data_IF_827832383818
#
_entry.id   IF_827832383818
#
_cell.length_a   1.000
_cell.length_b   1.000
_cell.length_c   1.000
_cell.angle_alpha   90.00
_cell.angle_beta   90.00
_cell.angle_gamma   90.00
#
_symmetry.space_group_name_H-M   'P 1'
#
loop_
_entity.id
_entity.type
_entity.pdbx_description
1 polymer ?
#
# COMPACT_ATOMS: atom_id res chain seq x y z
N UNK A 1 76.22 -4.80 -3.41
CA UNK A 1 76.12 -4.78 -5.02
C UNK A 1 74.49 -4.54 -4.89
N UNK A 2 73.79 -3.07 -4.23
CA UNK A 2 72.52 -3.63 -4.46
C UNK A 2 71.92 -2.21 -5.89
N UNK A 3 71.43 -2.87 -6.64
CA UNK A 3 70.62 -2.15 -7.98
C UNK A 3 69.18 -1.44 -7.36
N UNK A 4 69.49 -0.03 -7.14
CA UNK A 4 68.37 0.57 -7.58
C UNK A 4 67.44 0.10 -8.23
N UNK A 5 65.56 -0.03 -8.56
CA UNK A 5 65.28 0.00 -9.46
C UNK A 5 63.49 0.42 -8.38
N UNK A 6 63.63 1.89 -8.75
CA UNK A 6 62.28 2.80 -8.58
C UNK A 6 62.59 4.12 -9.13
N UNK A 7 62.21 4.31 -10.31
CA UNK A 7 62.05 5.26 -11.01
C UNK A 7 61.66 5.19 -12.33
N UNK A 8 60.49 5.34 -12.56
CA UNK A 8 59.59 5.22 -13.53
C UNK A 8 58.17 4.89 -13.82
N UNK A 9 57.21 5.92 -13.14
CA UNK A 9 56.44 5.70 -13.15
C UNK A 9 55.76 7.01 -13.80
N UNK A 10 54.87 7.15 -14.67
CA UNK A 10 54.27 8.38 -15.44
C UNK A 10 53.07 9.15 -13.81
N UNK A 11 53.81 10.15 -14.02
CA UNK A 11 52.39 11.00 -13.22
C UNK A 11 51.18 11.09 -13.76
N UNK A 12 49.96 10.18 -13.37
CA UNK A 12 48.59 11.05 -13.89
C UNK A 12 48.62 12.33 -13.68
N UNK A 13 48.16 13.27 -14.85
CA UNK A 13 47.70 14.54 -14.74
C UNK A 13 46.11 14.01 -14.35
N UNK A 14 45.82 14.48 -13.22
CA UNK A 14 44.47 14.76 -12.18
C UNK A 14 43.67 16.15 -13.63
N UNK A 15 42.92 15.83 -14.37
CA UNK A 15 42.61 16.83 -15.74
C UNK A 15 40.89 16.41 -14.82
N UNK A 16 41.00 17.72 -13.76
CA UNK A 16 39.99 18.05 -13.40
C UNK A 16 38.82 18.74 -15.03
N UNK A 17 37.97 17.63 -15.13
CA UNK A 17 37.05 17.68 -16.02
C UNK A 17 35.50 17.60 -15.50
N UNK A 18 35.18 19.05 -14.43
CA UNK A 18 33.84 19.24 -14.39
C UNK A 18 33.49 19.37 -15.83
N UNK A 19 33.05 18.06 -16.45
CA UNK A 19 32.12 18.28 -17.93
C UNK A 19 31.35 17.75 -17.75
N UNK A 20 30.08 18.80 -17.29
CA UNK A 20 28.81 18.23 -17.33
C UNK A 20 28.74 17.18 -18.66
N UNK A 21 28.10 15.95 -18.93
CA UNK A 21 28.11 15.25 -20.24
C UNK A 21 27.45 16.27 -20.73
N UNK A 22 27.49 16.71 -22.25
CA UNK A 22 26.36 17.28 -23.40
C UNK A 22 25.60 16.22 -23.64
N UNK A 23 24.54 16.26 -22.90
CA UNK A 23 23.50 15.90 -22.90
C UNK A 23 22.60 16.59 -24.63
N UNK A 24 22.13 15.31 -25.12
CA UNK A 24 21.64 15.86 -26.40
C UNK A 24 19.91 16.53 -26.19
N UNK A 25 19.76 17.79 -26.95
CA UNK A 25 18.55 18.49 -26.75
C UNK A 25 17.42 18.01 -26.13
N UNK A 26 17.20 16.41 -26.68
CA UNK A 26 15.74 15.52 -26.11
C UNK A 26 16.17 15.44 -24.49
N UNK A 27 17.70 14.70 -24.61
CA UNK A 27 17.49 14.29 -22.63
C UNK A 27 17.57 15.22 -21.83
N UNK A 28 18.23 16.42 -22.15
CA UNK A 28 17.78 17.75 -21.52
C UNK A 28 16.39 18.07 -20.98
N UNK A 29 15.41 17.86 -21.68
CA UNK A 29 14.19 17.91 -21.33
C UNK A 29 13.60 17.10 -21.01
N UNK A 30 13.69 16.05 -21.21
CA UNK A 30 13.47 14.63 -20.82
C UNK A 30 13.78 14.36 -19.39
N UNK A 31 15.19 14.66 -18.84
CA UNK A 31 15.66 14.99 -17.21
C UNK A 31 14.51 16.13 -16.68
N UNK A 32 14.78 17.54 -16.95
CA UNK A 32 13.76 18.69 -16.61
C UNK A 32 12.27 18.11 -15.93
N UNK A 33 11.69 17.03 -16.98
CA UNK A 33 10.19 16.76 -16.67
C UNK A 33 10.25 15.72 -15.67
N UNK A 34 11.61 14.79 -15.97
CA UNK A 34 11.62 14.20 -14.60
C UNK A 34 12.10 14.89 -13.30
N UNK A 35 12.58 15.80 -12.98
CA UNK A 35 12.74 16.29 -11.85
C UNK A 35 11.76 17.26 -11.56
N UNK A 36 10.67 17.99 -12.58
CA UNK A 36 9.73 18.14 -11.95
C UNK A 36 8.79 17.29 -11.20
N UNK A 37 8.58 16.17 -11.71
CA UNK A 37 7.76 14.80 -11.04
C UNK A 37 7.89 14.53 -9.97
N UNK A 38 9.57 14.43 -9.59
CA UNK A 38 10.04 14.16 -8.36
C UNK A 38 9.73 14.83 -7.48
N UNK A 39 10.25 16.03 -7.75
CA UNK A 39 10.17 17.39 -6.96
C UNK A 39 8.60 17.17 -6.50
N UNK A 40 7.75 16.44 -6.45
CA UNK A 40 6.18 16.23 -6.44
C UNK A 40 5.80 15.35 -5.73
N UNK A 41 6.64 14.17 -5.68
CA UNK A 41 6.60 12.58 -4.39
C UNK A 41 6.07 13.60 -2.95
N UNK A 42 7.38 14.61 -2.43
CA UNK A 42 6.65 14.43 -0.91
C UNK A 42 5.52 14.91 -0.48
N UNK A 43 5.06 15.86 -1.60
CA UNK A 43 3.84 16.69 -2.04
C UNK A 43 2.65 15.59 -1.99
N UNK A 44 2.72 14.79 -3.03
CA UNK A 44 1.65 13.82 -3.28
C UNK A 44 1.68 13.13 -2.16
N UNK A 45 2.92 12.62 -1.28
CA UNK A 45 2.58 11.51 -0.16
C UNK A 45 1.99 12.27 1.43
N UNK A 46 2.27 13.29 1.16
CA UNK A 46 1.82 14.32 2.41
C UNK A 46 0.27 14.14 2.03
N UNK A 47 -0.19 14.83 1.02
CA UNK A 47 -1.77 15.40 0.70
C UNK A 47 -2.48 13.66 0.95
N UNK A 48 -1.74 12.67 0.56
CA UNK A 48 -2.34 11.35 0.54
C UNK A 48 -2.09 10.71 1.85
N UNK A 49 -1.60 11.31 2.89
CA UNK A 49 -1.05 10.55 4.18
C UNK A 49 -1.02 11.60 5.22
N UNK A 50 -2.62 12.31 4.86
CA UNK A 50 -2.45 13.56 5.98
C UNK A 50 -2.35 13.10 7.40
N UNK A 51 -1.64 13.29 8.59
CA UNK A 51 -1.64 12.71 10.01
C UNK A 51 -3.15 12.64 10.52
N UNK A 52 -3.87 11.21 10.99
CA UNK A 52 -5.07 11.48 11.73
C UNK A 52 -4.62 11.82 12.84
N UNK A 53 -4.99 13.01 13.46
CA UNK A 53 -4.60 13.63 14.69
C UNK A 53 -5.47 13.28 16.02
N UNK A 54 -6.29 12.58 15.65
CA UNK A 54 -7.41 12.28 17.05
C UNK A 54 -8.95 10.71 16.52
N UNK A 55 -9.10 10.15 17.81
CA UNK A 55 -9.80 9.23 17.70
C UNK A 55 -11.09 9.38 17.43
N UNK A 56 -11.62 10.74 17.08
CA UNK A 56 -12.64 10.98 16.70
C UNK A 56 -12.78 11.63 15.52
N UNK A 57 -12.71 11.22 14.18
CA UNK A 57 -13.09 12.37 12.31
C UNK A 57 -14.16 12.99 12.54
N UNK A 58 -14.45 14.50 13.30
CA UNK A 58 -15.39 14.88 12.99
C UNK A 58 -15.85 15.23 11.62
N UNK A 59 -17.21 15.37 11.42
CA UNK A 59 -17.52 15.48 9.90
C UNK A 59 -16.84 16.60 9.02
N UNK A 60 -16.67 17.48 9.56
CA UNK A 60 -16.13 18.90 9.01
C UNK A 60 -14.40 18.01 8.89
N UNK A 61 -13.73 17.59 9.63
CA UNK A 61 -12.10 16.82 9.29
C UNK A 61 -12.50 15.66 8.00
N UNK A 62 -13.18 14.88 8.20
CA UNK A 62 -13.45 14.63 6.91
C UNK A 62 -13.88 14.50 5.80
N UNK A 63 -14.09 15.62 5.55
CA UNK A 63 -14.56 16.58 4.60
C UNK A 63 -13.03 17.31 4.33
N UNK A 64 -11.81 18.02 5.05
CA UNK A 64 -10.84 18.24 4.58
C UNK A 64 -9.79 16.93 4.63
N UNK A 65 -10.02 15.73 4.81
CA UNK A 65 -9.20 14.54 4.56
C UNK A 65 -9.31 14.10 3.24
N UNK A 66 -10.94 14.48 2.87
CA UNK A 66 -11.17 13.74 1.63
C UNK A 66 -10.46 14.79 0.30
N UNK A 67 -10.62 15.80 0.52
CA UNK A 67 -10.12 17.03 -0.11
C UNK A 67 -8.95 17.37 -0.23
N UNK A 68 -8.11 16.83 0.50
CA UNK A 68 -6.19 16.77 0.61
C UNK A 68 -6.09 15.35 -0.63
N UNK A 69 -7.12 14.36 -0.10
CA UNK A 69 -6.82 13.36 -1.09
C UNK A 69 -7.27 13.73 -2.35
N UNK A 70 -8.35 14.45 -2.90
CA UNK A 70 -8.89 14.20 -4.16
C UNK A 70 -7.67 15.31 -5.05
N UNK A 71 -7.16 16.62 -3.71
CA UNK A 71 -5.93 16.77 -4.35
C UNK A 71 -4.62 16.13 -4.66
N UNK A 72 -3.87 15.35 -3.63
CA UNK A 72 -3.55 14.57 -3.94
C UNK A 72 -3.47 13.52 -5.50
N UNK A 73 -4.57 12.91 -5.62
CA UNK A 73 -5.16 12.13 -7.04
C UNK A 73 -4.49 12.95 -7.83
N UNK A 74 -5.22 14.14 -8.17
CA UNK A 74 -4.39 15.24 -9.13
C UNK A 74 -3.31 15.37 -9.32
N UNK A 75 -2.45 15.67 -8.21
CA UNK A 75 -1.43 15.98 -8.64
C UNK A 75 -0.58 14.10 -8.97
N UNK A 76 -0.76 13.31 -8.61
CA UNK A 76 -0.24 12.16 -8.79
C UNK A 76 -0.67 11.75 -10.34
N UNK A 77 -1.54 12.11 -10.63
CA UNK A 77 -2.02 11.94 -12.12
C UNK A 77 -1.15 13.17 -13.40
N UNK A 78 -0.75 14.39 -12.37
CA UNK A 78 0.38 15.21 -13.17
C UNK A 78 1.89 14.71 -12.95
N UNK A 79 2.01 14.15 -12.35
CA UNK A 79 3.03 13.28 -11.59
C UNK A 79 3.35 12.04 -13.18
N UNK A 80 2.40 11.43 -13.22
CA UNK A 80 2.60 10.29 -14.41
C UNK A 80 2.44 10.77 -15.47
N UNK A 81 1.95 11.81 -15.83
CA UNK A 81 1.70 12.49 -16.85
C UNK A 81 3.64 13.05 -17.45
N UNK A 82 4.09 13.29 -16.57
CA UNK A 82 5.44 14.17 -16.68
C UNK A 82 6.56 12.84 -16.57
N UNK A 83 6.25 11.88 -16.15
CA UNK A 83 7.38 10.85 -16.57
C UNK A 83 6.51 10.16 -17.50
N UNK A 84 5.38 9.93 -17.97
CA UNK A 84 5.34 9.36 -19.30
C UNK A 84 5.68 11.00 -20.56
N UNK A 85 5.57 12.04 -20.70
CA UNK A 85 6.16 13.20 -21.26
C UNK A 85 7.84 12.69 -21.88
N UNK A 86 8.51 12.83 -20.34
CA UNK A 86 10.04 12.40 -20.31
C UNK A 86 10.38 11.51 -21.07
N UNK A 87 9.70 9.94 -20.59
CA UNK A 87 10.58 8.54 -21.35
C UNK A 87 10.05 9.02 -22.90
N UNK A 88 8.82 9.44 -23.54
CA UNK A 88 8.75 9.51 -24.67
C UNK A 88 9.11 10.33 -25.53
N UNK A 89 10.26 11.77 -24.88
CA UNK A 89 10.88 12.81 -25.23
C UNK A 89 11.94 12.09 -25.30
N UNK A 90 12.77 11.38 -24.35
CA UNK A 90 13.81 10.32 -24.45
C UNK A 90 13.90 9.50 -25.62
N UNK A 91 12.63 8.83 -25.87
CA UNK A 91 13.09 7.83 -27.14
C UNK A 91 13.01 8.83 -28.40
N UNK A 92 12.52 9.73 -28.48
CA UNK A 92 12.34 10.62 -29.81
C UNK A 92 10.94 10.33 -30.03
N UNK A 93 10.26 9.40 -29.55
CA UNK A 93 8.87 9.08 -30.18
C UNK A 93 7.54 10.04 -29.77
N UNK A 94 7.97 11.40 -29.02
CA UNK A 94 7.01 12.14 -28.40
C UNK A 94 6.22 12.78 -29.73
N UNK A 95 4.50 12.60 -29.39
CA UNK A 95 3.42 13.05 -30.35
C UNK A 95 3.93 14.69 -30.51
N UNK A 96 3.63 15.15 -31.80
CA UNK A 96 4.01 16.52 -32.40
C UNK A 96 3.08 17.51 -31.26
N UNK A 97 2.05 17.12 -30.95
CA UNK A 97 0.88 18.16 -30.11
C UNK A 97 1.57 18.20 -28.96
N UNK A 98 2.44 17.42 -28.18
CA UNK A 98 3.06 17.21 -26.90
C UNK A 98 4.41 17.78 -26.78
N UNK A 99 4.83 18.36 -28.29
CA UNK A 99 6.39 18.58 -28.12
C UNK A 99 6.35 20.09 -27.41
N UNK A 100 5.81 20.88 -26.95
CA UNK A 100 6.12 22.37 -26.82
C UNK A 100 5.87 21.92 -25.11
N UNK A 101 5.13 21.12 -24.48
CA UNK A 101 4.92 21.03 -22.92
C UNK A 101 6.31 20.49 -22.18
N UNK A 102 6.36 21.83 -21.21
CA UNK A 102 7.87 22.16 -20.49
C UNK A 102 7.61 21.89 -19.11
N UNK A 103 6.49 21.98 -18.88
CA UNK A 103 6.16 22.77 -17.27
C UNK A 103 5.10 21.95 -16.82
N UNK A 104 5.02 21.31 -15.13
CA UNK A 104 3.67 20.95 -14.65
C UNK A 104 2.74 21.99 -14.80
N UNK A 105 2.60 23.37 -14.82
CA UNK A 105 1.25 24.04 -14.65
C UNK A 105 1.09 23.82 -16.75
N UNK A 106 1.52 23.24 -16.84
CA UNK A 106 0.65 22.96 -18.59
C UNK A 106 0.38 21.95 -18.32
N UNK A 107 0.96 21.38 -17.63
CA UNK A 107 -0.15 19.64 -17.73
C UNK A 107 -0.87 19.89 -16.89
N UNK A 108 -0.99 20.43 -15.79
CA UNK A 108 -1.60 20.79 -14.52
C UNK A 108 -3.32 21.22 -15.22
N UNK A 109 -3.08 21.97 -16.17
CA UNK A 109 -4.39 22.19 -17.08
C UNK A 109 -4.95 21.23 -17.99
N UNK A 110 -4.28 20.56 -18.33
CA UNK A 110 -4.91 19.46 -19.38
C UNK A 110 -5.27 18.54 -18.52
N UNK A 111 -4.70 17.82 -17.09
CA UNK A 111 -5.19 17.36 -15.88
C UNK A 111 -6.55 17.54 -15.77
N UNK A 112 -7.08 19.23 -15.16
CA UNK A 112 -7.84 19.82 -14.59
C UNK A 112 -9.20 19.44 -15.86
N UNK A 113 -8.79 19.58 -17.49
CA UNK A 113 -9.79 19.70 -18.07
C UNK A 113 -10.12 18.12 -18.27
N UNK A 114 -8.96 17.25 -18.59
CA UNK A 114 -9.35 15.93 -18.61
C UNK A 114 -10.30 15.14 -17.48
N UNK A 115 -10.67 15.82 -16.79
CA UNK A 115 -11.60 15.40 -15.60
C UNK A 115 -13.17 14.86 -16.32
N UNK A 116 -14.06 13.77 -15.54
CA UNK A 116 -15.04 13.19 -16.29
C UNK A 116 -16.20 14.66 -15.98
N UNK A 117 -15.57 15.44 -15.00
CA UNK A 117 -16.80 16.34 -15.29
C UNK A 117 -16.83 17.41 -16.17
N UNK A 118 -16.05 17.33 -17.62
CA UNK A 118 -15.84 18.36 -18.50
C UNK A 118 -16.11 18.11 -20.09
N UNK A 119 -16.79 18.14 -20.26
CA UNK A 119 -17.22 18.01 -21.80
C UNK A 119 -16.84 18.70 -23.04
N UNK A 120 -17.18 18.41 -23.81
CA UNK A 120 -16.59 19.06 -25.24
C UNK A 120 -17.06 20.99 -25.14
N UNK A 121 -17.94 21.00 -24.65
CA UNK A 121 -18.62 22.37 -24.70
C UNK A 121 -18.38 23.41 -23.51
N UNK A 122 -17.90 22.34 -22.60
CA UNK A 122 -17.30 23.10 -21.57
C UNK A 122 -15.41 23.84 -21.95
N UNK A 123 -14.59 22.72 -22.37
CA UNK A 123 -13.32 22.91 -23.10
C UNK A 123 -13.89 24.36 -24.39
N UNK A 124 -14.84 24.38 -24.85
CA UNK A 124 -14.86 25.65 -25.93
C UNK A 124 -14.84 27.22 -25.30
N UNK A 125 -15.97 26.62 -24.24
CA UNK A 125 -15.84 27.52 -23.24
C UNK A 125 -14.97 28.06 -22.61
N UNK A 126 -14.10 27.48 -22.59
CA UNK A 126 -12.58 27.82 -21.44
C UNK A 126 -12.09 28.63 -22.74
N UNK A 127 -11.85 28.49 -24.35
CA UNK A 127 -10.97 28.81 -25.38
C UNK A 127 -11.90 29.98 -25.65
N UNK A 128 -13.13 30.15 -25.47
CA UNK A 128 -14.46 31.23 -25.91
C UNK A 128 -13.92 32.47 -24.46
N UNK A 129 -13.75 31.99 -23.31
CA UNK A 129 -13.58 33.10 -22.45
C UNK A 129 -12.57 34.02 -22.44
N UNK A 130 -12.41 34.91 -22.38
CA UNK A 130 -11.54 36.03 -22.14
C UNK A 130 -11.32 36.38 -20.83
N UNK A 131 -12.10 36.59 -19.57
CA UNK A 131 -11.76 36.54 -18.20
C UNK A 131 -11.68 35.62 -17.07
N UNK A 132 -12.29 34.19 -17.50
CA UNK A 132 -12.58 33.28 -16.45
C UNK A 132 -10.93 32.46 -16.69
N UNK A 133 -10.27 32.21 -17.77
CA UNK A 133 -9.41 31.21 -17.99
C UNK A 133 -8.46 31.34 -18.61
N UNK A 134 -8.03 32.92 -18.56
CA UNK A 134 -7.51 33.55 -19.43
C UNK A 134 -5.92 32.59 -18.73
N UNK A 135 -5.22 32.77 -17.83
CA UNK A 135 -4.24 32.16 -17.54
C UNK A 135 -3.98 30.67 -17.65
N UNK A 136 -4.89 30.08 -17.64
CA UNK A 136 -4.64 28.90 -18.46
C UNK A 136 -4.66 28.97 -20.19
N UNK A 137 -5.40 29.43 -20.80
CA UNK A 137 -5.12 29.51 -21.94
C UNK A 137 -3.71 29.98 -22.38
N UNK A 138 -3.29 31.06 -21.20
CA UNK A 138 -1.58 31.44 -21.93
C UNK A 138 -0.81 30.62 -21.97
N UNK A 139 -1.02 29.56 -20.44
CA UNK A 139 -0.47 27.74 -20.20
C UNK A 139 -0.40 27.11 -21.20
N UNK A 140 -1.66 27.02 -22.18
CA UNK A 140 -1.38 26.39 -23.50
C UNK A 140 -1.11 26.81 -24.67
N UNK A 141 -1.15 27.96 -24.73
CA UNK A 141 -0.57 28.90 -25.86
C UNK A 141 1.09 28.72 -25.66
N UNK A 142 1.68 28.57 -24.64
CA UNK A 142 2.99 28.11 -24.27
C UNK A 142 3.56 26.70 -24.66
N UNK A 143 2.38 26.28 -25.40
CA UNK A 143 2.42 24.44 -25.79
C UNK A 143 1.95 24.16 -26.65
N UNK A 144 1.81 25.34 -27.44
CA UNK A 144 1.06 25.26 -29.00
C UNK A 144 -0.10 25.39 -29.03
N UNK A 145 -0.83 24.85 -27.98
CA UNK A 145 -2.23 24.42 -28.21
C UNK A 145 -2.77 25.85 -27.94
N UNK A 146 -3.68 26.13 -29.20
CA UNK A 146 -4.53 27.48 -28.81
C UNK A 146 -5.75 27.33 -29.42
N UNK A 147 -6.52 25.46 -29.70
CA UNK A 147 -7.70 25.91 -29.79
C UNK A 147 -8.36 24.66 -29.32
N UNK A 148 -9.77 24.40 -29.10
CA UNK A 148 -10.00 23.37 -28.15
C UNK A 148 -10.09 22.26 -29.02
N UNK A 149 -10.02 22.07 -30.22
CA UNK A 149 -9.44 21.04 -30.67
C UNK A 149 -7.95 20.45 -30.07
N UNK A 150 -7.17 20.87 -30.16
CA UNK A 150 -5.43 20.88 -30.07
C UNK A 150 -5.62 19.98 -28.59
N UNK A 151 -7.03 21.33 -27.97
CA UNK A 151 -6.72 20.67 -26.48
C UNK A 151 -6.88 19.04 -26.02
N UNK A 152 -8.30 18.81 -27.14
CA UNK A 152 -9.16 17.37 -26.94
C UNK A 152 -7.34 16.67 -27.23
N UNK A 153 -6.93 16.59 -28.39
CA UNK A 153 -5.82 15.66 -29.04
C UNK A 153 -4.70 15.59 -28.11
N UNK A 154 -4.32 16.84 -27.34
CA UNK A 154 -3.41 16.82 -26.64
C UNK A 154 -3.84 15.90 -25.44
N UNK A 155 -4.60 15.78 -24.67
CA UNK A 155 -5.62 15.10 -23.91
C UNK A 155 -5.09 13.75 -24.27
N UNK A 156 -5.99 13.66 -25.53
CA UNK A 156 -6.31 12.35 -25.90
C UNK A 156 -4.80 11.36 -26.17
N UNK A 157 -3.60 12.63 -26.52
CA UNK A 157 -2.37 11.58 -26.75
C UNK A 157 -1.72 11.22 -25.01
N UNK A 158 -2.08 12.07 -24.70
CA UNK A 158 -1.47 11.83 -23.06
C UNK A 158 -2.23 10.88 -22.08
N UNK A 159 -3.58 10.64 -22.32
CA UNK A 159 -4.25 9.44 -21.88
C UNK A 159 -3.71 8.24 -22.50
N UNK A 160 -2.78 8.01 -23.61
CA UNK A 160 -2.70 6.97 -24.63
C UNK A 160 -0.99 6.86 -24.13
N UNK A 161 -0.20 7.47 -24.26
CA UNK A 161 1.40 7.37 -23.64
C UNK A 161 0.87 7.26 -22.12
N UNK A 162 0.10 6.98 -21.13
CA UNK A 162 -0.34 6.71 -20.07
C UNK A 162 -0.59 5.04 -19.97
N UNK A 163 -1.90 4.51 -21.11
CA UNK A 163 -2.07 3.85 -21.42
C UNK A 163 -0.81 2.48 -21.74
N UNK A 164 -0.34 3.09 -23.09
CA UNK A 164 0.81 2.26 -23.91
C UNK A 164 2.12 1.63 -22.54
N UNK A 165 1.95 2.23 -21.90
CA UNK A 165 3.10 2.04 -20.82
C UNK A 165 3.32 1.07 -20.21
N UNK A 166 3.91 -0.66 -21.22
CA UNK A 166 4.56 -1.31 -20.38
C UNK A 166 4.61 -1.67 -19.34
N UNK A 167 4.58 -3.08 -18.81
CA UNK A 167 4.30 -3.43 -16.86
C UNK A 167 4.54 -2.95 -16.22
N UNK A 168 5.06 -1.68 -16.16
CA UNK A 168 5.72 -0.58 -15.12
C UNK A 168 5.14 0.16 -14.68
N UNK A 169 3.89 1.15 -15.72
CA UNK A 169 2.87 1.78 -15.47
C UNK A 169 1.73 1.20 -14.91
N UNK A 170 1.75 0.01 -15.50
CA UNK A 170 0.32 -0.98 -15.09
C UNK A 170 0.97 -1.27 -13.56
N UNK A 171 1.51 -2.21 -13.13
CA UNK A 171 2.19 -2.03 -11.67
C UNK A 171 2.03 -0.60 -11.17
N UNK A 172 2.12 0.33 -11.01
CA UNK A 172 2.23 1.76 -10.71
C UNK A 172 0.68 2.20 -10.44
N UNK A 173 0.21 2.02 -11.61
CA UNK A 173 -1.38 2.26 -11.49
C UNK A 173 -2.06 1.09 -10.57
N UNK A 174 -1.83 -0.41 -10.69
CA UNK A 174 -2.66 -0.61 -9.32
C UNK A 174 -2.10 -0.55 -8.33
N UNK A 175 -0.93 -0.24 -8.10
CA UNK A 175 -0.17 0.23 -6.69
C UNK A 175 -1.14 1.49 -5.96
N UNK A 176 -1.14 1.95 -7.13
CA UNK A 176 -2.24 3.13 -6.61
C UNK A 176 -3.65 3.18 -6.52
N UNK A 177 -4.25 1.95 -7.07
CA UNK A 177 -5.32 2.01 -6.74
C UNK A 177 -6.25 0.67 -5.60
N UNK A 178 -4.90 0.34 -5.21
CA UNK A 178 -4.47 -0.27 -3.90
C UNK A 178 -4.85 0.67 -2.94
N UNK A 179 -3.87 1.54 -3.04
CA UNK A 179 -3.86 2.76 -1.86
C UNK A 179 -5.10 3.37 -1.92
N UNK A 180 -5.75 3.44 -3.36
CA UNK A 180 -6.75 4.25 -3.07
C UNK A 180 -7.59 3.28 -1.93
N UNK A 181 -7.60 1.89 -2.44
CA UNK A 181 -9.20 0.98 -2.07
C UNK A 181 -8.48 0.79 0.03
N UNK A 182 -7.71 1.16 0.04
CA UNK A 182 -7.02 0.88 1.66
C UNK A 182 -7.77 1.77 2.29
N UNK A 183 -7.51 3.07 1.62
CA UNK A 183 -7.62 4.70 2.52
C UNK A 183 -9.35 4.38 2.28
N UNK A 184 -10.07 3.95 1.11
CA UNK A 184 -11.74 3.78 1.24
C UNK A 184 -12.09 2.66 2.27
N UNK A 185 -11.30 2.09 2.39
CA UNK A 185 -11.50 1.17 4.11
C UNK A 185 -11.35 1.51 4.91
N UNK A 186 -10.25 2.20 5.35
CA UNK A 186 -10.07 2.55 6.25
C UNK A 186 -11.23 4.31 6.69
N UNK A 187 -12.13 4.54 5.94
CA UNK A 187 -12.58 5.92 6.12
C UNK A 187 -14.45 4.87 5.80
N UNK A 188 -14.35 4.20 5.76
CA UNK A 188 -15.31 3.28 6.04
C UNK A 188 -16.00 3.00 7.07
N UNK A 189 -15.06 2.84 8.35
CA UNK A 189 -14.66 2.14 9.51
C UNK A 189 -15.28 0.85 9.69
N UNK A 190 -14.86 0.31 9.01
CA UNK A 190 -15.27 -1.49 8.94
C UNK A 190 -14.97 -2.07 10.56
N UNK A 191 -15.95 -2.42 11.06
CA UNK A 191 -15.94 -2.78 11.91
C UNK A 191 -15.12 -3.85 12.94
N UNK A 192 -14.30 -3.57 13.54
CA UNK A 192 -13.11 -4.04 14.11
C UNK A 192 -11.97 -4.25 13.34
N UNK A 193 -11.87 -3.53 12.17
CA UNK A 193 -10.72 -3.56 11.02
C UNK A 193 -9.66 -2.40 11.53
N UNK A 194 -8.57 -3.80 12.32
CA UNK A 194 -7.39 -2.75 12.63
C UNK A 194 -5.82 -3.10 12.36
N UNK A 195 -5.76 -2.77 11.24
CA UNK A 195 -4.53 -2.95 10.29
C UNK A 195 -3.16 -3.30 11.69
N UNK A 196 -2.68 -4.56 11.44
CA UNK A 196 -1.69 -4.88 12.21
C UNK A 196 -0.16 -3.74 12.44
N UNK A 197 0.02 -3.01 13.25
CA UNK A 197 1.30 -2.39 13.43
C UNK A 197 2.57 -3.02 13.51
N UNK A 198 3.64 -2.00 12.54
CA UNK A 198 4.61 -3.06 12.50
C UNK A 198 5.43 -3.85 13.33
N UNK A 199 5.65 -3.07 14.61
CA UNK A 199 6.56 -3.63 15.53
C UNK A 199 5.63 -4.70 16.10
N UNK A 200 4.21 -4.93 15.61
CA UNK A 200 3.54 -6.68 16.05
C UNK A 200 3.15 -7.46 15.23
N UNK A 201 3.76 -6.92 13.65
CA UNK A 201 4.05 -7.74 12.64
C UNK A 201 5.02 -8.18 12.78
N UNK A 202 6.21 -7.56 12.89
CA UNK A 202 7.51 -8.27 13.05
C UNK A 202 7.69 -9.08 14.04
N UNK A 203 7.03 -8.73 15.33
CA UNK A 203 7.07 -9.76 16.37
C UNK A 203 6.24 -11.15 16.08
N UNK A 204 5.18 -11.04 15.28
CA UNK A 204 4.55 -12.20 14.86
C UNK A 204 5.78 -13.24 13.97
N UNK A 205 5.89 -12.42 13.03
CA UNK A 205 6.92 -13.30 12.20
C UNK A 205 8.21 -13.80 12.58
N UNK A 206 8.95 -12.92 13.51
CA UNK A 206 9.70 -13.54 14.84
C UNK A 206 9.74 -15.27 15.24
N UNK A 207 8.00 -15.09 16.12
CA UNK A 207 7.45 -16.16 16.29
C UNK A 207 7.10 -17.45 15.52
N UNK A 208 6.80 -16.53 14.38
CA UNK A 208 6.29 -17.86 13.52
C UNK A 208 7.47 -18.90 12.64
N UNK A 209 8.56 -18.27 12.76
CA UNK A 209 9.86 -18.90 12.16
C UNK A 209 9.46 -19.70 11.37
N UNK A 210 8.83 -18.72 10.09
CA UNK A 210 9.05 -19.18 8.89
C UNK A 210 9.73 -19.68 8.20
N UNK A 211 9.74 -21.17 7.52
CA UNK A 211 10.70 -21.86 6.11
C UNK A 211 10.01 -21.64 4.49
N UNK A 212 11.01 -21.49 4.11
CA UNK A 212 10.46 -22.07 2.62
C UNK A 212 9.75 -23.17 2.61
N UNK A 213 8.48 -23.27 1.88
CA UNK A 213 7.71 -24.89 2.05
C UNK A 213 6.61 -25.26 2.88
N UNK A 214 6.52 -24.21 3.82
CA UNK A 214 5.57 -24.31 4.85
C UNK A 214 4.39 -23.82 4.43
N UNK A 215 2.91 -24.39 4.49
CA UNK A 215 1.51 -24.05 4.33
C UNK A 215 0.91 -23.18 5.54
N UNK A 216 0.85 -21.83 5.08
CA UNK A 216 0.49 -21.10 5.80
C UNK A 216 -1.18 -20.33 5.43
N UNK A 217 -1.68 -20.44 6.73
CA UNK A 217 -2.63 -19.56 6.88
C UNK A 217 -3.02 -18.06 7.52
N UNK A 218 -3.73 -17.23 7.18
CA UNK A 218 -4.29 -16.39 7.89
C UNK A 218 -5.54 -16.23 8.06
N UNK A 219 -6.30 -16.25 9.00
CA UNK A 219 -8.03 -16.46 9.30
C UNK A 219 -8.68 -14.97 9.46
N UNK A 220 -8.04 -14.09 9.37
CA UNK A 220 -8.70 -12.60 8.73
C UNK A 220 -7.91 -11.76 8.62
N UNK A 221 -7.92 -11.34 7.03
CA UNK A 221 -6.36 -11.01 6.70
C UNK A 221 -6.78 -9.53 6.41
N UNK A 222 -7.66 -8.79 6.44
CA UNK A 222 -7.77 -7.53 6.37
C UNK A 222 -7.21 -7.16 4.57
N UNK A 223 -6.77 -5.95 4.87
CA UNK A 223 -6.34 -5.45 3.51
C UNK A 223 -4.92 -6.20 3.18
N UNK A 224 -4.62 -7.44 4.10
CA UNK A 224 -2.83 -8.20 3.86
C UNK A 224 -2.02 -8.23 4.22
N UNK A 225 -1.90 -6.90 5.86
CA UNK A 225 -0.53 -6.78 5.94
C UNK A 225 0.05 -8.15 6.91
N UNK A 226 -0.04 -9.29 6.96
CA UNK A 226 0.21 -10.37 7.94
C UNK A 226 0.77 -11.26 6.14
N UNK A 227 -0.32 -11.51 5.35
CA UNK A 227 0.08 -12.04 4.28
C UNK A 227 0.94 -11.65 3.47
N UNK A 228 0.94 -10.54 3.14
CA UNK A 228 2.38 -9.80 2.64
C UNK A 228 3.73 -10.22 2.75
N UNK A 229 3.75 -10.08 4.51
CA UNK A 229 4.52 -10.21 4.79
C UNK A 229 5.48 -12.07 4.91
N UNK A 230 4.45 -12.58 5.10
CA UNK A 230 4.23 -14.09 4.60
C UNK A 230 5.45 -14.16 3.32
N UNK A 231 4.98 -13.55 2.10
CA UNK A 231 4.86 -13.61 0.91
C UNK A 231 6.31 -13.27 0.93
N UNK A 232 7.30 -11.97 1.57
CA UNK A 232 8.34 -12.12 1.53
C UNK A 232 9.31 -13.13 2.10
N UNK A 233 8.82 -14.18 2.73
CA UNK A 233 9.91 -15.32 3.02
C UNK A 233 9.53 -16.73 2.14
N UNK A 234 8.54 -16.56 0.88
CA UNK A 234 8.66 -17.24 -0.07
C UNK A 234 7.71 -18.47 -0.40
N UNK A 235 6.65 -17.48 0.29
CA UNK A 235 5.29 -18.39 1.05
C UNK A 235 4.45 -17.28 0.14
N UNK A 236 3.62 -18.53 -0.36
CA UNK A 236 2.38 -17.84 -0.51
C UNK A 236 1.28 -18.78 0.38
N UNK A 237 0.44 -17.49 1.33
CA UNK A 237 -0.24 -17.94 2.03
C UNK A 237 -1.95 -18.07 1.77
N UNK A 238 -2.46 -18.85 2.45
CA UNK A 238 -4.00 -19.21 2.34
C UNK A 238 -4.66 -18.15 3.40
N UNK A 239 -5.59 -17.43 2.62
CA UNK A 239 -6.33 -16.49 3.88
C UNK A 239 -7.80 -16.32 3.38
N UNK A 240 -8.67 -15.89 4.54
CA UNK A 240 -10.14 -15.59 5.03
C UNK A 240 -9.60 -13.99 5.28
N UNK A 241 -11.47 -13.55 4.45
CA UNK A 241 -11.54 -11.82 4.58
C UNK A 241 -13.01 -11.98 4.42
N UNK A 242 -13.65 -11.49 5.47
CA UNK A 242 -15.34 -11.17 5.66
C UNK A 242 -15.69 -10.28 5.00
N UNK A 243 -15.22 -8.86 4.73
CA UNK A 243 -15.65 -7.75 4.26
C UNK A 243 -15.16 -7.65 2.38
N UNK A 244 -16.52 -7.85 2.35
CA UNK A 244 -15.81 -7.75 0.43
C UNK A 244 -15.28 -6.34 0.02
N UNK A 245 -14.98 -5.26 0.57
CA UNK A 245 -14.10 -4.07 0.35
C UNK A 245 -12.77 -4.54 0.84
N UNK A 246 -12.48 -5.68 1.27
CA UNK A 246 -10.84 -5.29 1.93
C UNK A 246 -10.36 -6.65 1.20
N UNK A 247 -11.45 -7.80 0.45
CA UNK A 247 -11.22 -9.13 -0.33
C UNK A 247 -10.79 -8.30 -1.60
N UNK A 248 -11.45 -7.01 -2.33
CA UNK A 248 -11.20 -6.34 -3.60
C UNK A 248 -9.56 -6.33 -3.13
N UNK A 249 -8.95 -5.54 -2.38
CA UNK A 249 -8.07 -5.33 -1.88
C UNK A 249 -7.05 -6.23 -1.81
N UNK A 250 -7.48 -7.69 -1.79
CA UNK A 250 -6.61 -8.50 -1.55
C UNK A 250 -6.62 -9.22 -2.77
N UNK A 251 -7.52 -9.61 -3.58
CA UNK A 251 -7.50 -9.98 -5.13
C UNK A 251 -6.21 -9.00 -5.78
N UNK A 252 -6.58 -7.75 -5.75
CA UNK A 252 -5.48 -6.97 -6.56
C UNK A 252 -4.09 -7.30 -5.98
N UNK A 253 -3.75 -7.82 -4.73
CA UNK A 253 -2.34 -7.76 -4.35
C UNK A 253 -2.07 -9.10 -4.50
N UNK A 254 -2.96 -9.50 -5.54
CA UNK A 254 -2.63 -11.06 -6.13
C UNK A 254 -2.79 -12.48 -4.76
N UNK A 255 -3.27 -12.28 -3.51
CA UNK A 255 -3.92 -12.94 -2.55
C UNK A 255 -4.76 -13.70 -3.06
N UNK A 256 -4.57 -15.08 -2.77
CA UNK A 256 -5.98 -16.36 -2.61
C UNK A 256 -6.34 -16.27 -1.56
N UNK A 257 -7.94 -16.23 -2.23
CA UNK A 257 -8.84 -16.18 -0.73
C UNK A 257 -9.57 -18.06 -0.56
N UNK A 258 -9.28 -18.29 0.15
CA UNK A 258 -9.93 -19.73 0.40
C UNK A 258 -11.55 -20.09 0.76
N UNK A 259 -11.82 -18.75 1.14
CA UNK A 259 -12.95 -18.37 1.89
C UNK A 259 -13.71 -17.11 2.38
N UNK A 260 -14.63 -16.70 2.69
CA UNK A 260 -14.98 -15.53 3.34
C UNK A 260 -15.21 -15.50 4.44
N UNK A 261 -15.90 -16.50 5.18
CA UNK A 261 -15.90 -16.44 6.90
C UNK A 261 -15.36 -17.60 7.38
N UNK A 262 -14.24 -17.50 8.15
CA UNK A 262 -13.43 -18.01 9.06
C UNK A 262 -14.05 -19.22 9.81
N UNK A 263 -14.86 -18.40 10.38
CA UNK A 263 -15.52 -18.85 11.42
C UNK A 263 -16.65 -20.14 11.20
N UNK A 264 -17.11 -19.84 10.10
CA UNK A 264 -18.27 -20.99 9.17
C UNK A 264 -17.74 -22.00 8.47
N UNK A 265 -16.35 -21.61 8.16
CA UNK A 265 -15.70 -23.34 7.38
C UNK A 265 -15.14 -23.98 8.10
N UNK A 266 -14.89 -25.26 7.75
CA UNK A 266 -14.74 -26.66 8.11
C UNK A 266 -12.95 -26.39 8.75
N UNK A 267 -12.28 -26.63 9.42
CA UNK A 267 -10.81 -27.11 9.53
C UNK A 267 -10.32 -28.28 9.22
N UNK A 268 -9.73 -27.70 8.33
CA UNK A 268 -8.53 -28.95 7.73
C UNK A 268 -7.37 -28.82 8.27
N UNK A 269 -6.68 -29.66 9.19
CA UNK A 269 -5.58 -29.57 9.78
C UNK A 269 -4.39 -29.60 8.80
N UNK A 270 -3.49 -28.94 8.05
CA UNK A 270 -2.87 -28.80 7.12
C UNK A 270 -2.11 -27.93 7.07
N UNK A 271 -1.97 -27.17 7.96
CA UNK A 271 -1.47 -25.65 8.14
C UNK A 271 -0.09 -25.94 9.25
N UNK A 272 1.06 -25.84 8.48
CA UNK A 272 2.26 -25.61 9.69
C UNK A 272 2.18 -24.16 10.60
N UNK A 273 1.92 -23.50 10.27
CA UNK A 273 1.58 -22.09 10.67
C UNK A 273 0.24 -21.21 10.35
N UNK A 274 -0.26 -20.99 11.77
CA UNK A 274 -1.63 -20.09 11.35
C UNK A 274 -1.02 -18.85 11.88
N UNK A 275 -1.51 -17.71 11.13
CA UNK A 275 -0.51 -16.22 11.77
C UNK A 275 -1.53 -15.46 11.65
N UNK A 276 -2.36 -14.89 13.03
CA UNK A 276 -3.74 -13.56 13.08
C UNK A 276 -3.50 -13.09 13.95
N UNK A 277 -3.82 -11.53 13.26
CA UNK A 277 -4.72 -10.70 14.44
C UNK A 277 -6.43 -10.17 14.11
N UNK A 278 -6.87 -11.32 14.70
CA UNK A 278 -8.64 -10.93 14.65
C UNK A 278 -9.01 -10.11 15.74
N UNK A 279 -10.08 -10.27 14.97
CA UNK A 279 -11.49 -9.18 15.15
C UNK A 279 -11.59 -8.96 16.66
N UNK A 280 -11.39 -7.80 17.85
CA UNK A 280 -11.87 -7.81 18.96
C UNK A 280 -12.83 -7.82 19.83
N UNK A 281 -14.18 -7.51 18.90
CA UNK A 281 -15.11 -7.21 19.63
C UNK A 281 -15.94 -8.25 20.44
N UNK A 282 -16.23 -8.19 21.41
CA UNK A 282 -17.03 -9.27 22.59
C UNK A 282 -16.50 -10.48 22.66
N UNK A 283 -14.88 -10.56 22.42
CA UNK A 283 -14.29 -11.67 22.88
C UNK A 283 -14.35 -12.91 21.09
N UNK A 284 -14.56 -11.95 19.84
CA UNK A 284 -14.46 -12.77 19.19
C UNK A 284 -13.02 -13.74 18.78
N UNK A 285 -11.89 -13.09 18.99
CA UNK A 285 -10.13 -13.00 19.28
C UNK A 285 -10.40 -14.53 20.12
N UNK A 286 -10.83 -14.98 20.80
CA UNK A 286 -10.45 -15.73 21.42
C UNK A 286 -10.91 -17.16 21.18
N UNK A 287 -12.07 -16.88 20.62
CA UNK A 287 -12.89 -17.81 19.22
C UNK A 287 -12.46 -18.11 18.59
N UNK A 288 -11.55 -17.23 17.42
CA UNK A 288 -10.63 -17.39 15.93
C UNK A 288 -9.42 -17.75 16.91
N UNK A 289 -8.97 -17.95 17.64
CA UNK A 289 -7.56 -18.44 18.27
C UNK A 289 -7.70 -20.06 18.74
N UNK A 290 -8.98 -20.22 19.10
CA UNK A 290 -9.26 -21.89 19.52
C UNK A 290 -9.54 -22.52 17.90
N UNK A 291 -10.32 -21.31 17.04
CA UNK A 291 -10.53 -22.13 15.97
C UNK A 291 -9.29 -22.52 14.91
N UNK A 292 -8.27 -21.14 14.79
CA UNK A 292 -7.14 -21.45 14.52
C UNK A 292 -6.15 -22.79 14.73
N UNK A 293 -6.14 -22.70 16.18
CA UNK A 293 -5.81 -24.58 16.97
C UNK A 293 -5.94 -25.39 15.77
N UNK A 294 -7.46 -25.24 15.52
CA UNK A 294 -7.75 -26.47 15.24
C UNK A 294 -6.98 -26.67 13.41
N UNK A 295 -6.82 -25.72 12.73
CA UNK A 295 -6.35 -25.47 11.47
C UNK A 295 -4.77 -26.61 10.93
N UNK A 296 -4.13 -26.58 12.05
CA UNK A 296 -2.68 -26.44 12.10
C UNK A 296 -2.77 -28.11 12.46
N UNK A 297 -1.74 -28.64 11.46
CA UNK A 297 -0.97 -30.08 11.82
C UNK A 297 -0.53 -30.53 13.11
N UNK A 298 -0.51 -31.60 13.48
CA UNK A 298 0.65 -31.99 14.68
C UNK A 298 2.26 -31.27 14.70
N UNK A 299 2.56 -30.47 15.40
CA UNK A 299 3.91 -29.25 15.62
C UNK A 299 4.03 -28.19 14.89
N UNK A 300 2.59 -28.46 14.40
CA UNK A 300 2.40 -27.11 13.73
C UNK A 300 2.31 -25.39 14.70
N UNK A 301 2.42 -24.35 14.17
CA UNK A 301 2.55 -22.75 15.63
C UNK A 301 1.80 -22.35 15.28
N UNK A 302 0.34 -21.64 15.84
CA UNK A 302 -0.15 -20.60 15.91
C UNK A 302 0.24 -19.41 16.97
N UNK A 303 0.48 -18.28 15.90
CA UNK A 303 0.86 -17.44 16.57
C UNK A 303 -0.25 -16.08 16.43
N UNK A 304 -0.96 -15.94 17.44
CA UNK A 304 -2.33 -15.05 17.42
C UNK A 304 -1.64 -13.43 18.07
N UNK A 305 -2.74 -12.46 17.71
CA UNK A 305 -2.49 -11.18 18.58
C UNK A 305 -4.09 -11.27 19.33
N UNK A 306 -4.42 -11.50 20.52
CA UNK A 306 -5.45 -11.40 21.56
C UNK A 306 -6.06 -9.63 22.51
N UNK A 307 -7.07 -9.19 22.73
CA UNK A 307 -7.20 -8.27 23.63
C UNK A 307 -7.12 -9.12 24.52
N UNK A 308 -6.34 -8.00 25.31
CA UNK A 308 -6.03 -8.61 26.95
C UNK A 308 -7.43 -8.60 28.10
N UNK A 309 -8.71 -8.39 27.45
CA UNK A 309 -9.69 -8.34 28.06
C UNK A 309 -9.98 -9.51 28.85
N UNK A 310 -9.55 -11.33 27.73
CA UNK A 310 -9.64 -12.15 28.76
C UNK A 310 -9.06 -12.57 30.09
N UNK A 311 -7.97 -11.70 30.28
CA UNK A 311 -6.97 -11.72 31.65
C UNK A 311 -8.31 -11.49 33.15
N UNK A 312 -8.91 -10.69 32.67
CA UNK A 312 -9.46 -10.09 33.95
C UNK A 312 -11.10 -9.78 34.14
N UNK A 313 -11.60 -10.72 33.06
CA UNK A 313 -12.96 -11.00 32.50
C UNK A 313 -13.56 -12.23 33.33
N UNK A 314 -14.34 -11.89 34.29
CA UNK A 314 -15.26 -13.05 35.10
C UNK A 314 -15.98 -13.99 34.09
N UNK A 315 -16.44 -13.63 33.26
CA UNK A 315 -17.39 -14.34 32.43
C UNK A 315 -17.02 -15.87 32.16
N UNK A 316 -17.98 -16.84 31.94
CA UNK A 316 -17.83 -18.06 31.71
C UNK A 316 -16.76 -18.47 30.40
N UNK A 317 -17.07 -17.92 29.44
CA UNK A 317 -16.53 -18.12 27.79
C UNK A 317 -15.04 -17.76 28.08
N UNK A 318 -14.39 -16.77 29.04
CA UNK A 318 -12.76 -16.00 29.13
C UNK A 318 -12.49 -16.80 30.19
N UNK A 319 -13.20 -17.55 31.17
CA UNK A 319 -12.78 -18.71 32.14
C UNK A 319 -11.81 -19.91 31.24
N UNK A 320 -12.96 -19.96 30.58
CA UNK A 320 -13.03 -21.43 29.73
C UNK A 320 -11.60 -20.92 28.31
N UNK A 321 -11.82 -20.08 28.03
CA UNK A 321 -10.26 -19.58 27.42
C UNK A 321 -9.10 -19.45 28.00
N UNK A 322 -8.84 -19.20 29.42
CA UNK A 322 -8.22 -19.10 29.84
C UNK A 322 -7.38 -21.00 30.23
N UNK A 323 -8.38 -21.36 30.66
CA UNK A 323 -8.40 -22.93 31.05
C UNK A 323 -7.43 -23.64 29.92
N UNK A 324 -8.37 -23.29 29.07
CA UNK A 324 -7.63 -23.92 27.57
C UNK A 324 -6.07 -23.73 26.92
N UNK A 325 -5.80 -22.06 27.31
CA UNK A 325 -4.47 -21.71 27.04
C UNK A 325 -3.62 -22.53 27.88
N UNK A 326 -3.79 -22.72 29.06
CA UNK A 326 -3.02 -23.80 29.69
C UNK A 326 -2.82 -25.01 29.49
N UNK A 327 -4.30 -25.08 29.38
CA UNK A 327 -3.91 -26.82 28.94
C UNK A 327 -3.44 -27.18 27.58
N UNK A 328 -3.29 -26.07 26.60
CA UNK A 328 -2.51 -26.35 25.26
C UNK A 328 -0.75 -25.72 25.31
N UNK A 329 -0.48 -25.65 26.68
CA UNK A 329 0.76 -24.83 27.10
C UNK A 329 1.05 -23.58 26.11
N UNK A 330 0.06 -23.18 26.24
CA UNK A 330 0.44 -21.47 24.95
C UNK A 330 1.51 -20.82 25.96
N UNK A 331 2.26 -19.93 25.35
CA UNK A 331 2.86 -18.71 25.66
C UNK A 331 2.35 -17.37 25.42
N UNK A 332 2.67 -16.60 26.22
CA UNK A 332 1.77 -15.37 26.64
C UNK A 332 2.02 -14.05 26.59
N UNK A 333 2.58 -12.96 25.94
CA UNK A 333 3.48 -11.79 26.14
C UNK A 333 2.34 -10.48 25.97
N UNK A 334 2.93 -9.79 26.63
CA UNK A 334 2.19 -8.71 26.92
C UNK A 334 2.81 -7.13 25.79
N UNK A 335 1.95 -7.13 24.78
CA UNK A 335 2.18 -6.21 23.95
C UNK A 335 2.68 -5.46 24.59
N UNK A 336 3.19 -3.93 23.94
CA UNK A 336 3.59 -2.59 24.63
C UNK A 336 2.28 -1.84 24.74
N UNK A 337 1.67 -1.24 25.75
CA UNK A 337 0.40 -0.33 25.85
C UNK A 337 0.10 0.24 24.66
N UNK A 338 -0.86 0.42 24.00
CA UNK A 338 -0.98 1.65 23.03
C UNK A 338 -0.70 1.35 21.34
N UNK A 339 -0.10 -0.03 21.16
CA UNK A 339 0.48 -0.34 20.30
C UNK A 339 -0.29 -0.56 18.61
N UNK A 340 -1.55 0.00 18.87
CA UNK A 340 -2.31 -0.11 17.81
C UNK A 340 -2.93 2.08 17.77
N UNK A 341 -2.16 2.53 18.70
CA UNK A 341 -2.44 3.99 18.44
C UNK A 341 -2.17 5.23 17.54
N UNK A 342 -0.56 3.76 16.79
CA UNK A 342 0.19 4.46 15.75
C UNK A 342 -0.75 4.08 14.37
N UNK A 343 -1.47 2.96 14.07
CA UNK A 343 -1.86 2.41 13.46
C UNK A 343 -3.01 3.05 12.64
N UNK A 344 -3.17 2.90 11.45
CA UNK A 344 -4.51 3.30 10.47
C UNK A 344 -5.73 3.85 11.03
N UNK A 345 -6.04 2.32 11.72
CA UNK A 345 -7.53 2.44 12.49
C UNK A 345 -6.91 2.26 13.57
N UNK A 346 -7.47 3.03 14.71
CA UNK A 346 -6.80 3.67 16.27
C UNK A 346 -7.88 2.70 17.03
N UNK A 347 -7.36 2.11 17.81
CA UNK A 347 -7.78 1.69 19.09
C UNK A 347 -7.48 1.32 20.24
N UNK A 348 -7.54 1.81 21.38
CA UNK A 348 -6.81 1.62 22.74
C UNK A 348 -7.53 -0.10 23.50
N UNK A 349 -7.38 -0.67 22.64
CA UNK A 349 -7.35 -2.10 23.38
C UNK A 349 -5.94 -3.01 23.65
N UNK A 350 -5.59 -2.67 24.67
CA UNK A 350 -4.25 -3.59 25.17
C UNK A 350 -4.16 -5.23 24.60
N UNK A 351 -3.87 -5.79 24.31
CA UNK A 351 -3.57 -6.71 23.35
C UNK A 351 -2.39 -7.71 24.27
N UNK A 352 -2.40 -9.16 23.89
CA UNK A 352 -1.13 -9.65 23.95
C UNK A 352 -0.86 -10.79 22.69
N UNK A 353 0.25 -11.17 22.68
CA UNK A 353 0.60 -12.09 21.54
C UNK A 353 0.75 -13.56 21.89
N UNK A 354 -0.50 -14.81 21.46
CA UNK A 354 -0.39 -15.97 22.14
C UNK A 354 0.50 -16.71 20.93
N UNK A 355 0.95 -17.91 21.50
CA UNK A 355 2.35 -18.73 20.52
C UNK A 355 1.67 -19.91 20.99
N UNK A 356 1.36 -20.66 20.41
CA UNK A 356 0.71 -22.40 20.78
C UNK A 356 1.77 -23.60 20.08
N UNK A 357 2.51 -24.09 20.27
CA UNK A 357 3.05 -25.70 19.64
C UNK A 357 1.94 -26.44 19.06
N UNK A 358 1.10 -26.49 18.52
CA UNK A 358 0.18 -28.26 18.69
C UNK A 358 1.29 -29.12 19.30
N UNK A 359 1.13 -30.09 19.77
CA UNK A 359 1.31 -31.65 20.68
C UNK A 359 1.82 -31.76 19.21
N UNK A 360 2.79 -33.25 19.35
CA UNK A 360 3.03 -34.10 18.04
C UNK A 360 2.21 -35.21 18.37
N UNK A 361 1.73 -35.45 19.27
CA UNK A 361 0.53 -36.66 19.41
C UNK A 361 -0.90 -36.47 19.53
N UNK A 362 -1.92 -36.96 19.05
CA UNK A 362 -3.26 -36.24 19.08
C UNK A 362 -3.77 -36.37 20.95
N UNK A 363 -3.65 -34.93 21.31
CA UNK A 363 -4.22 -34.75 22.86
C UNK A 363 -5.56 -35.10 22.15
N UNK A 364 -6.46 -36.74 22.89
CA UNK A 364 -7.12 -37.10 22.67
C UNK A 364 -8.92 -36.46 22.78
N UNK A 365 -9.18 -36.64 22.15
CA UNK A 365 -10.54 -36.01 21.80
C UNK A 365 -11.62 -35.17 23.17
N UNK A 366 -11.22 -36.38 24.21
CA UNK A 366 -12.12 -35.57 25.69
C UNK A 366 -11.52 -34.46 25.88
N UNK A 367 -10.52 -33.17 25.51
CA UNK A 367 -9.84 -32.69 26.03
C UNK A 367 -11.01 -31.40 25.53
N UNK A 368 -11.69 -31.47 24.25
CA UNK A 368 -12.36 -30.69 23.32
C UNK A 368 -13.67 -30.27 23.86
N UNK A 369 -14.27 -31.13 24.72
CA UNK A 369 -15.22 -31.05 24.96
C UNK A 369 -16.14 -30.19 26.52
#
# INVERSE_FOLDING_TARGET
>A
MQLKLWDSLPQEQTSNSNAEPLLFPNARKAQKLRLLADGMTENITAKMTPPIASLNITHHRSRIIKSLYEEGLKLEKIQSWLYALADRTEQGNLPSILKEINTKSQVEVLVIISGDSWNIQDIENVFASKVCYEQWIKRLKYADIETPAQCIKAIAALKELTSDNSSTALVQSEALEISRLKREAVLQDIPDFFPTPKALLEQIMYFAELRPGMKVLEPSAGYGTICLEIRTAGIQPDCFEISPTLREILFRQGLELIGNDFMLATPKPIYDRVLANPPFSKGIDILHVQRAFEWLIPAGRLVSIASSSYIHNSSHKYKHFRSWLKQVGAKELDNPSGSFLHSECRTNVNTRTIVIDKPLENVSAEVLA
#
